data_IF_247890147559
#
_entry.id   IF_247890147559
#
_cell.length_a   1.000
_cell.length_b   1.000
_cell.length_c   1.000
_cell.angle_alpha   90.00
_cell.angle_beta   90.00
_cell.angle_gamma   90.00
#
_symmetry.space_group_name_H-M   'P 1'
#
loop_
_entity.id
_entity.type
_entity.pdbx_description
1 polymer ?
#
# COMPACT_ATOMS: atom_id res chain seq x y z
N UNK A 1 14.45 -12.60 1.94
CA UNK A 1 12.71 -12.38 2.55
C UNK A 1 12.65 -11.08 2.44
N UNK A 2 11.72 -10.65 2.05
CA UNK A 2 11.17 -9.26 2.68
C UNK A 2 10.44 -9.30 3.76
N UNK A 3 11.68 -8.89 4.94
CA UNK A 3 10.72 -8.38 6.29
C UNK A 3 9.46 -7.30 6.72
N UNK A 4 9.70 -6.23 6.55
CA UNK A 4 9.23 -5.15 6.12
C UNK A 4 9.15 -4.45 5.10
N UNK A 5 8.05 -3.48 5.37
CA UNK A 5 7.95 -2.20 4.07
C UNK A 5 7.42 -1.13 5.16
N UNK A 6 8.13 0.28 4.62
CA UNK A 6 7.82 1.08 5.26
C UNK A 6 7.95 2.30 4.84
N UNK A 7 6.99 3.59 4.71
CA UNK A 7 7.10 4.34 4.26
C UNK A 7 7.29 5.49 5.28
N UNK A 8 8.46 6.76 5.15
CA UNK A 8 7.90 7.56 6.51
C UNK A 8 8.15 9.48 5.91
N UNK A 9 7.67 10.44 6.40
CA UNK A 9 7.83 11.74 5.79
C UNK A 9 9.78 11.76 6.25
N UNK A 10 10.50 12.78 5.94
CA UNK A 10 11.56 13.74 6.21
C UNK A 10 11.19 13.68 8.13
N UNK A 11 10.14 13.65 8.13
CA UNK A 11 10.02 14.24 9.81
C UNK A 11 9.88 12.70 10.23
N UNK A 12 10.39 11.78 10.11
CA UNK A 12 10.04 10.56 10.70
C UNK A 12 8.66 9.92 11.18
N UNK A 13 8.23 10.89 10.87
CA UNK A 13 6.52 10.25 10.70
C UNK A 13 6.18 8.90 10.13
N UNK A 14 5.79 7.86 10.49
CA UNK A 14 5.46 6.81 9.46
C UNK A 14 4.11 7.07 8.98
N UNK A 15 4.16 6.63 7.44
CA UNK A 15 3.16 7.02 6.30
C UNK A 15 2.20 5.83 6.43
N UNK A 16 3.53 4.33 6.09
CA UNK A 16 2.55 3.27 5.66
C UNK A 16 3.76 2.37 6.98
N UNK A 17 3.01 1.40 7.51
CA UNK A 17 4.04 -0.03 7.99
C UNK A 17 3.36 -1.12 7.77
N UNK A 18 4.00 -1.99 7.07
CA UNK A 18 3.78 -3.32 6.94
C UNK A 18 4.87 -4.44 7.13
N UNK A 19 4.68 -4.99 8.05
CA UNK A 19 5.59 -5.98 8.53
C UNK A 19 5.12 -7.52 8.29
N UNK A 20 5.86 -8.56 7.32
CA UNK A 20 5.55 -9.80 7.19
C UNK A 20 5.78 -11.18 8.45
N UNK A 21 6.86 -10.05 8.80
CA UNK A 21 7.59 -10.73 10.11
C UNK A 21 6.86 -10.82 11.52
N UNK A 22 6.28 -11.34 12.14
CA UNK A 22 5.64 -11.46 13.25
C UNK A 22 6.59 -10.72 14.61
N UNK A 23 5.99 -9.67 14.71
CA UNK A 23 7.42 -8.73 16.09
C UNK A 23 5.97 -7.56 16.49
N UNK A 24 6.35 -7.83 17.78
CA UNK A 24 5.57 -6.96 18.76
C UNK A 24 5.67 -5.22 18.21
N UNK A 25 4.54 -5.02 18.87
CA UNK A 25 4.33 -3.59 18.26
C UNK A 25 4.92 -2.38 18.94
N UNK A 26 5.70 -2.48 19.83
CA UNK A 26 6.78 -2.17 21.21
C UNK A 26 8.00 -1.45 19.84
N UNK A 27 8.14 -2.75 19.28
CA UNK A 27 9.52 -3.16 18.90
C UNK A 27 9.20 -2.81 17.11
N UNK A 28 8.24 -3.04 16.67
CA UNK A 28 8.24 -2.24 15.50
C UNK A 28 8.35 -0.58 15.49
N UNK A 29 7.71 0.30 16.47
CA UNK A 29 8.16 1.30 16.92
C UNK A 29 9.52 1.64 16.78
N UNK A 30 9.90 1.38 17.37
CA UNK A 30 11.22 1.56 18.20
C UNK A 30 12.48 1.18 16.76
N UNK A 31 12.06 0.11 15.89
CA UNK A 31 12.76 0.20 14.46
C UNK A 31 12.43 1.09 13.95
N UNK A 32 11.13 1.45 13.39
CA UNK A 32 10.83 2.64 12.35
C UNK A 32 11.74 3.79 13.02
N UNK A 33 11.62 4.15 14.41
CA UNK A 33 12.94 5.22 14.71
C UNK A 33 14.19 5.18 14.56
N UNK A 34 15.07 3.90 14.84
CA UNK A 34 16.13 3.88 14.54
C UNK A 34 16.41 3.65 12.55
N UNK A 35 15.71 3.34 11.81
CA UNK A 35 15.94 2.95 10.63
C UNK A 35 15.60 4.69 10.67
N UNK A 36 14.86 5.69 10.78
CA UNK A 36 14.69 6.79 10.58
C UNK A 36 16.19 7.77 10.83
N UNK A 37 16.80 7.60 12.16
CA UNK A 37 17.93 7.91 12.68
C UNK A 37 19.20 7.25 11.84
N UNK A 38 19.00 6.60 11.07
CA UNK A 38 19.99 5.93 9.98
C UNK A 38 19.99 6.70 8.46
N UNK A 39 18.58 6.78 8.34
CA UNK A 39 18.68 7.53 7.15
C UNK A 39 18.57 8.92 6.98
N UNK A 40 17.76 10.01 7.87
CA UNK A 40 17.66 10.91 7.80
C UNK A 40 18.96 11.75 8.16
N UNK A 41 20.37 11.39 8.45
CA UNK A 41 21.63 12.09 8.25
C UNK A 41 22.41 11.66 6.74
N UNK A 42 22.06 11.11 6.26
CA UNK A 42 22.44 10.49 5.57
C UNK A 42 22.56 11.75 3.73
N UNK A 43 23.69 11.98 3.21
CA UNK A 43 23.72 12.94 2.22
C UNK A 43 23.54 12.14 0.95
N UNK A 44 22.65 12.96 0.18
CA UNK A 44 22.71 12.49 -1.17
C UNK A 44 23.04 11.77 -2.29
N UNK A 45 24.63 11.22 -1.60
CA UNK A 45 25.67 10.87 -2.71
C UNK A 45 26.07 9.22 -1.95
N UNK A 46 25.22 8.90 -1.26
CA UNK A 46 25.61 8.10 -0.55
C UNK A 46 25.12 6.55 -1.17
N UNK A 47 25.35 5.50 -1.13
CA UNK A 47 24.57 3.94 -1.51
C UNK A 47 23.26 4.20 -0.90
N UNK A 48 22.26 3.54 -1.17
CA UNK A 48 20.61 3.00 -0.84
C UNK A 48 20.57 2.10 -0.26
N UNK A 49 21.90 1.43 0.28
CA UNK A 49 22.06 -0.03 1.10
C UNK A 49 22.37 0.29 2.08
N UNK A 50 21.65 -0.44 3.57
CA UNK A 50 22.06 -0.57 4.40
C UNK A 50 22.35 -1.44 5.21
N UNK A 51 24.17 -1.83 5.61
CA UNK A 51 23.84 -2.99 6.69
C UNK A 51 23.51 -2.84 7.73
N UNK A 52 22.20 -3.79 8.13
CA UNK A 52 21.81 -3.10 9.55
C UNK A 52 21.64 -4.68 10.63
N UNK A 53 22.98 -4.65 10.74
CA UNK A 53 22.66 -6.00 11.81
C UNK A 53 22.21 -5.99 13.43
N UNK A 54 22.40 -4.54 13.85
CA UNK A 54 21.71 -4.31 15.17
C UNK A 54 20.27 -4.26 14.76
N UNK A 55 19.62 -3.96 14.08
CA UNK A 55 18.07 -4.66 13.71
C UNK A 55 17.71 -6.18 14.16
N UNK A 56 17.86 -6.05 15.30
CA UNK A 56 16.85 -7.42 15.83
C UNK A 56 15.03 -7.89 15.55
N UNK A 57 15.53 -8.49 14.72
CA UNK A 57 14.23 -8.99 14.67
C UNK A 57 13.88 -9.98 15.35
N UNK A 58 12.61 -10.67 15.58
CA UNK A 58 12.74 -11.57 16.61
C UNK A 58 12.76 -12.92 16.23
N UNK A 59 13.08 -13.46 14.54
CA UNK A 59 13.38 -14.30 13.65
C UNK A 59 14.52 -14.90 14.19
N UNK A 60 15.84 -13.95 14.61
CA UNK A 60 17.17 -14.29 15.03
C UNK A 60 17.73 -14.58 16.39
N UNK A 61 16.31 -14.57 17.15
CA UNK A 61 16.32 -14.50 18.74
C UNK A 61 16.32 -16.07 18.94
N UNK A 62 16.54 -17.10 18.14
CA UNK A 62 16.34 -18.54 18.22
C UNK A 62 17.93 -18.92 18.03
N UNK A 63 18.95 -18.08 17.67
CA UNK A 63 20.31 -18.61 17.59
C UNK A 63 21.05 -17.49 18.52
N UNK A 64 22.02 -18.24 19.68
CA UNK A 64 22.99 -17.31 20.38
C UNK A 64 23.55 -16.87 19.50
N UNK A 65 24.49 -15.52 20.02
CA UNK A 65 25.76 -14.62 19.28
C UNK A 65 26.93 -15.55 18.83
N UNK A 66 26.64 -16.49 18.10
CA UNK A 66 27.79 -16.89 18.08
C UNK A 66 27.88 -17.39 16.82
N UNK A 67 28.90 -16.64 16.12
CA UNK A 67 29.58 -16.80 14.80
C UNK A 67 28.67 -17.50 14.02
N UNK A 68 28.16 -17.41 12.53
CA UNK A 68 27.86 -18.04 11.64
C UNK A 68 27.47 -17.05 10.59
N UNK A 69 27.98 -16.98 9.28
CA UNK A 69 27.44 -16.97 8.44
C UNK A 69 26.90 -15.00 7.46
N UNK A 70 27.32 -15.12 5.91
CA UNK A 70 27.24 -13.71 5.59
C UNK A 70 25.68 -14.06 4.85
N UNK A 71 24.74 -14.83 5.67
CA UNK A 71 23.31 -15.20 5.18
C UNK A 71 22.46 -14.68 5.93
N UNK A 72 22.40 -14.77 7.14
CA UNK A 72 21.54 -13.99 7.88
C UNK A 72 21.52 -12.29 8.25
N UNK A 73 22.49 -11.88 7.25
CA UNK A 73 22.75 -10.22 7.60
C UNK A 73 21.26 -9.15 6.89
N UNK A 74 20.78 -8.68 7.97
CA UNK A 74 19.47 -7.89 7.64
C UNK A 74 19.88 -6.64 6.91
N UNK A 75 19.31 -6.45 5.26
CA UNK A 75 19.70 -5.28 4.66
C UNK A 75 18.75 -4.05 4.54
N UNK A 76 18.87 -2.61 4.82
CA UNK A 76 17.71 -2.19 5.12
C UNK A 76 18.21 -1.17 3.46
N UNK A 77 17.20 -1.21 1.95
CA UNK A 77 16.81 -0.21 1.39
C UNK A 77 16.20 0.51 1.12
N UNK A 78 16.75 1.45 0.67
CA UNK A 78 15.75 2.57 0.81
C UNK A 78 16.19 3.51 -0.50
N UNK A 79 14.70 4.60 -0.82
CA UNK A 79 14.96 5.48 -1.94
C UNK A 79 14.40 6.79 -1.30
N UNK A 80 14.47 8.05 -1.69
CA UNK A 80 14.17 9.10 -1.56
C UNK A 80 12.94 9.42 -2.24
N UNK A 81 11.69 9.82 -2.59
CA UNK A 81 11.03 10.51 -3.27
C UNK A 81 10.31 11.70 -2.92
N UNK A 82 10.44 12.80 -3.03
CA UNK A 82 10.09 14.12 -2.83
C UNK A 82 10.55 14.93 -1.31
N UNK A 83 9.42 14.25 -0.48
CA UNK A 83 9.02 14.08 0.91
C UNK A 83 9.21 13.31 1.87
N UNK A 84 8.91 11.74 1.07
CA UNK A 84 9.18 10.32 1.16
C UNK A 84 10.22 9.46 1.38
N UNK A 85 10.35 8.60 1.96
CA UNK A 85 11.51 7.39 2.14
C UNK A 85 10.38 6.49 2.01
N UNK A 86 10.88 5.60 1.23
CA UNK A 86 10.34 4.67 0.95
C UNK A 86 11.67 3.74 1.41
N UNK A 87 11.05 2.59 1.97
CA UNK A 87 11.87 1.69 3.21
C UNK A 87 11.61 0.15 2.96
N UNK A 88 12.37 -0.81 2.36
CA UNK A 88 12.53 -2.26 2.21
C UNK A 88 13.41 -2.45 3.31
N UNK A 89 13.16 -3.59 4.11
CA UNK A 89 13.80 -4.45 5.23
C UNK A 89 13.76 -5.36 4.75
N UNK A 90 15.07 -6.36 3.98
CA UNK A 90 15.52 -7.57 3.39
C UNK A 90 16.34 -8.24 3.99
N UNK A 91 16.14 -9.66 4.38
CA UNK A 91 17.36 -10.55 4.32
C UNK A 91 18.40 -10.69 3.39
N UNK A 92 19.28 -11.21 3.52
CA UNK A 92 20.72 -11.44 2.52
C UNK A 92 20.35 -12.59 1.45
N UNK A 93 18.98 -13.05 1.43
CA UNK A 93 18.97 -14.05 0.01
C UNK A 93 18.24 -13.18 -0.86
N UNK A 94 17.98 -12.10 -0.88
CA UNK A 94 17.12 -10.80 -1.57
C UNK A 94 18.54 -10.38 -2.47
N UNK A 95 17.93 -9.63 -3.66
CA UNK A 95 19.00 -9.00 -3.99
C UNK A 95 18.64 -7.79 -4.07
N UNK A 96 19.78 -6.71 -3.66
CA UNK A 96 19.22 -5.77 -3.41
C UNK A 96 19.00 -4.30 -4.70
N UNK A 97 19.69 -4.54 -5.69
CA UNK A 97 18.73 -4.05 -6.86
C UNK A 97 17.74 -4.41 -7.63
N UNK A 98 17.44 -5.71 -7.09
CA UNK A 98 16.00 -6.26 -7.47
C UNK A 98 15.00 -5.65 -6.83
N UNK A 99 15.33 -5.21 -5.14
CA UNK A 99 14.53 -4.21 -4.39
C UNK A 99 14.30 -2.88 -4.52
N UNK A 100 15.08 -2.54 -5.06
CA UNK A 100 15.23 -1.03 -5.31
C UNK A 100 14.35 -1.28 -6.95
N UNK A 101 14.38 -1.60 -7.83
CA UNK A 101 13.47 -1.71 -8.67
C UNK A 101 11.91 -2.09 -8.52
N UNK A 102 12.14 -3.16 -7.70
CA UNK A 102 10.94 -3.06 -7.05
C UNK A 102 9.76 -1.70 -6.05
N UNK A 103 11.02 -0.94 -5.40
CA UNK A 103 10.25 0.22 -4.99
C UNK A 103 9.98 1.07 -6.32
N UNK A 104 11.09 0.77 -7.39
CA UNK A 104 10.32 1.85 -8.52
C UNK A 104 9.34 1.70 -8.43
N UNK A 105 8.85 -0.23 -8.52
CA UNK A 105 7.29 -0.07 -9.35
C UNK A 105 6.20 -0.10 -8.67
N UNK A 106 6.63 -0.08 -7.53
CA UNK A 106 5.50 0.44 -6.01
C UNK A 106 5.38 1.59 -6.49
N UNK A 107 6.06 2.49 -6.45
CA UNK A 107 5.72 4.22 -6.44
C UNK A 107 4.82 4.56 -8.25
N UNK A 108 5.29 3.73 -9.13
CA UNK A 108 4.96 3.85 -10.38
C UNK A 108 3.32 3.24 -10.02
N UNK A 109 3.15 2.03 -9.51
CA UNK A 109 1.96 1.44 -9.28
C UNK A 109 1.12 2.92 -8.30
N UNK A 110 1.09 3.42 -7.37
CA UNK A 110 1.37 4.00 -6.75
C UNK A 110 0.40 5.58 -7.54
N UNK A 111 1.48 6.16 -8.76
CA UNK A 111 1.13 7.15 -9.13
C UNK A 111 0.06 6.89 -10.50
N UNK A 112 -0.18 5.70 -10.73
CA UNK A 112 -1.08 5.23 -11.72
C UNK A 112 -2.52 5.06 -11.02
N UNK A 113 -2.63 4.54 -9.16
CA UNK A 113 -3.65 4.66 -8.93
C UNK A 113 -4.36 5.85 -8.62
N UNK A 114 -3.61 6.49 -8.25
CA UNK A 114 -3.89 8.04 -7.43
C UNK A 114 -3.43 9.61 -8.94
N UNK A 115 -3.23 9.04 -10.05
CA UNK A 115 -3.66 9.90 -10.93
C UNK A 115 -2.55 11.31 -10.33
N UNK A 116 -1.60 11.50 -9.69
CA UNK A 116 -0.12 12.10 -9.56
C UNK A 116 -0.43 12.23 -8.09
N UNK A 117 0.51 10.95 -7.75
CA UNK A 117 0.33 10.84 -6.22
C UNK A 117 0.62 12.03 -5.25
N UNK A 118 0.46 12.17 -4.34
CA UNK A 118 0.90 13.20 -3.16
C UNK A 118 1.04 12.22 -2.05
N UNK A 119 1.99 12.83 -1.56
CA UNK A 119 1.98 12.63 0.11
C UNK A 119 0.92 12.21 0.88
N UNK A 120 0.25 13.58 0.56
CA UNK A 120 -1.23 13.67 1.07
C UNK A 120 -2.64 12.59 0.89
N UNK A 121 -2.21 12.41 -0.24
CA UNK A 121 -2.86 10.84 -0.77
C UNK A 121 -2.92 9.53 0.12
N UNK A 122 -1.39 9.19 0.17
CA UNK A 122 -1.09 8.30 1.28
C UNK A 122 -1.64 8.09 2.27
N UNK A 123 -1.69 9.54 2.87
CA UNK A 123 -2.43 9.82 4.57
C UNK A 123 -3.92 9.52 4.16
N UNK A 124 -4.58 10.22 3.36
CA UNK A 124 -6.40 9.84 3.45
C UNK A 124 -6.66 8.92 2.64
N UNK A 125 -5.74 8.11 2.33
CA UNK A 125 -6.24 6.46 1.10
C UNK A 125 -5.22 5.53 1.90
N UNK A 126 -5.26 5.70 2.82
CA UNK A 126 -3.99 4.50 3.72
C UNK A 126 -4.42 3.31 3.08
N UNK A 127 -5.67 2.71 3.14
CA UNK A 127 -5.93 1.65 2.79
C UNK A 127 -6.40 1.03 1.68
N UNK A 128 -5.90 2.40 0.61
CA UNK A 128 -5.77 1.97 -0.97
C UNK A 128 -4.31 1.09 -1.11
N UNK A 129 -3.53 2.32 -0.39
CA UNK A 129 -1.85 2.30 -0.49
C UNK A 129 -1.44 0.92 -0.12
N UNK A 130 -2.04 0.48 1.23
CA UNK A 130 -2.23 -1.29 1.67
C UNK A 130 -2.75 -2.37 1.01
N UNK A 131 -3.72 -1.84 -0.34
CA UNK A 131 -4.02 -2.80 -1.30
C UNK A 131 -3.31 -2.73 -2.53
N UNK A 132 -3.12 -1.91 -2.73
CA UNK A 132 -1.87 -1.84 -4.32
C UNK A 132 -0.68 -2.78 -3.70
N UNK A 133 0.03 -2.53 -2.34
CA UNK A 133 1.26 -2.72 -1.94
C UNK A 133 0.85 -4.47 -1.69
N UNK A 134 -0.23 -4.77 -1.02
CA UNK A 134 -0.75 -6.51 -1.09
C UNK A 134 -0.77 -7.38 -2.50
N UNK A 135 -0.84 -6.10 -3.98
CA UNK A 135 -1.14 -7.00 -5.32
C UNK A 135 0.13 -7.14 -5.13
N UNK A 136 1.57 -6.30 -5.06
CA UNK A 136 2.90 -6.41 -5.53
C UNK A 136 3.82 -7.40 -4.44
N UNK A 137 3.19 -7.44 -3.18
CA UNK A 137 4.00 -8.07 -1.96
C UNK A 137 3.11 -9.10 -1.12
N UNK A 138 3.22 -10.33 -1.16
CA UNK A 138 2.63 -10.99 -0.08
C UNK A 138 3.32 -11.54 1.03
N UNK A 139 3.09 -11.51 1.90
CA UNK A 139 3.60 -12.77 2.99
C UNK A 139 5.39 -12.76 2.77
N UNK A 140 5.85 -11.55 2.25
CA UNK A 140 7.28 -11.19 2.10
C UNK A 140 8.00 -12.06 1.05
N UNK A 141 7.21 -12.18 -0.04
CA UNK A 141 7.38 -12.64 -1.17
C UNK A 141 6.45 -11.81 -2.71
N UNK A 142 7.47 -11.63 -3.41
CA UNK A 142 7.01 -10.71 -4.72
C UNK A 142 6.23 -11.26 -5.59
N UNK A 143 5.10 -10.89 -5.82
CA UNK A 143 4.02 -11.45 -6.67
C UNK A 143 4.22 -11.04 -8.00
N UNK A 144 3.79 -9.42 -7.96
CA UNK A 144 3.50 -8.96 -9.22
C UNK A 144 4.29 -7.78 -9.16
N UNK A 145 5.25 -7.96 -10.64
CA UNK A 145 6.02 -6.49 -11.28
C UNK A 145 5.74 -6.03 -12.27
N UNK A 146 4.23 -6.35 -13.24
CA UNK A 146 4.11 -5.42 -14.42
C UNK A 146 2.89 -4.65 -13.76
N UNK A 147 3.48 -3.17 -14.00
CA UNK A 147 2.55 -2.01 -13.51
C UNK A 147 1.04 -2.17 -14.07
N UNK A 148 1.54 -2.90 -15.47
CA UNK A 148 -0.20 -2.96 -16.05
C UNK A 148 -1.33 -3.79 -15.32
N UNK A 149 -0.92 -4.88 -14.86
CA UNK A 149 -1.57 -6.14 -14.04
C UNK A 149 -1.46 -5.67 -12.75
N UNK A 150 -0.96 -5.15 -12.50
CA UNK A 150 -1.27 -4.46 -10.58
C UNK A 150 -2.65 -3.76 -10.64
N UNK A 151 -1.86 -2.70 -11.89
CA UNK A 151 -3.31 -1.42 -11.88
C UNK A 151 -4.43 -1.98 -12.52
N UNK A 152 -4.80 -2.78 -13.09
CA UNK A 152 -5.77 -3.73 -13.78
C UNK A 152 -6.48 -4.54 -11.77
N UNK A 153 -5.72 -5.23 -11.89
CA UNK A 153 -6.20 -5.86 -10.21
C UNK A 153 -6.77 -5.02 -9.24
N UNK A 154 -5.85 -3.77 -8.87
CA UNK A 154 -6.33 -2.96 -8.41
C UNK A 154 -7.77 -2.27 -8.67
N UNK A 155 -8.10 -2.07 -9.75
CA UNK A 155 -9.04 -1.35 -10.13
C UNK A 155 -10.62 -2.10 -10.08
N UNK A 156 -10.09 -3.62 -10.45
CA UNK A 156 -11.42 -4.81 -10.36
C UNK A 156 -11.45 -5.06 -8.95
N UNK A 157 -10.64 -4.46 -8.01
CA UNK A 157 -10.91 -4.66 -6.58
C UNK A 157 -11.59 -3.40 -6.08
N UNK A 158 -11.44 -2.90 -6.28
CA UNK A 158 -11.60 -1.16 -6.06
C UNK A 158 -13.34 -1.39 -6.60
N UNK A 159 -13.87 -1.65 -7.72
CA UNK A 159 -14.99 -1.90 -8.32
C UNK A 159 -15.78 -2.95 -7.61
N UNK A 160 -15.23 -4.33 -7.26
CA UNK A 160 -16.09 -5.35 -6.17
C UNK A 160 -16.20 -4.70 -4.81
N UNK A 161 -15.43 -4.17 -4.39
CA UNK A 161 -16.01 -3.25 -2.81
C UNK A 161 -16.71 -2.53 -3.25
N UNK A 162 -17.14 -1.73 -4.42
CA UNK A 162 -17.92 -0.85 -4.27
C UNK A 162 -19.26 -1.38 -5.01
N UNK A 163 -19.11 -2.56 -5.48
CA UNK A 163 -20.58 -3.46 -6.08
C UNK A 163 -20.80 -4.48 -5.08
N UNK A 164 -20.19 -4.62 -3.78
CA UNK A 164 -20.38 -5.14 -2.82
C UNK A 164 -21.26 -4.41 -1.64
N UNK A 165 -20.14 -3.24 -1.17
CA UNK A 165 -20.57 -2.15 -0.52
C UNK A 165 -22.64 -1.77 -1.21
N UNK A 166 -22.89 -2.06 -2.35
CA UNK A 166 -23.82 -1.62 -3.27
C UNK A 166 -25.05 -3.23 -3.14
N UNK A 167 -24.37 -3.95 -2.76
CA UNK A 167 -25.85 -5.28 -2.54
C UNK A 167 -25.89 -5.66 -1.42
N UNK A 168 -25.22 -4.97 -0.12
CA UNK A 168 -25.48 -5.11 1.07
C UNK A 168 -26.71 -4.30 1.50
N UNK A 169 -27.12 -3.43 1.03
CA UNK A 169 -28.43 -2.21 1.81
C UNK A 169 -29.19 -2.40 0.37
N UNK A 170 -30.00 -3.23 0.24
CA UNK A 170 -30.76 -2.86 -0.75
C UNK A 170 -31.76 -2.18 -0.33
N UNK A 171 -31.86 -1.25 0.88
CA UNK A 171 -33.03 -0.32 1.11
C UNK A 171 -32.87 1.37 0.85
N UNK A 172 -31.33 1.04 0.60
CA UNK A 172 -31.11 2.90 -0.03
C UNK A 172 -31.59 3.12 -1.31
N UNK A 173 -32.26 3.92 -1.47
CA UNK A 173 -32.48 4.36 -2.82
C UNK A 173 -31.34 5.13 -3.62
N UNK A 174 -31.26 4.69 -4.47
CA UNK A 174 -29.96 5.08 -5.61
C UNK A 174 -29.51 6.05 -5.84
N UNK A 175 -30.83 7.72 -5.96
CA UNK A 175 -30.89 8.65 -5.90
C UNK A 175 -29.78 9.19 -4.81
N UNK A 176 -28.94 8.63 -3.40
CA UNK A 176 -28.67 9.31 -2.52
C UNK A 176 -26.87 8.76 -2.70
N UNK A 177 -26.72 8.11 -3.10
CA UNK A 177 -25.38 8.00 -3.80
C UNK A 177 -25.12 9.15 -4.82
N UNK A 178 -24.19 9.81 -4.70
CA UNK A 178 -23.60 11.29 -4.78
C UNK A 178 -23.82 11.21 -6.59
N UNK A 179 -24.32 12.41 -6.84
CA UNK A 179 -24.30 12.49 -8.41
C UNK A 179 -22.60 13.28 -8.39
N UNK A 180 -21.80 12.20 -8.88
CA UNK A 180 -20.71 12.86 -9.68
C UNK A 180 -19.27 12.31 -10.38
N UNK A 181 -20.72 11.76 -11.34
CA UNK A 181 -20.17 11.09 -12.51
C UNK A 181 -21.01 11.15 -13.77
N UNK A 182 -19.92 11.51 -14.72
CA UNK A 182 -21.21 11.53 -15.77
C UNK A 182 -22.01 10.95 -16.58
N UNK A 183 -23.23 11.54 -17.46
CA UNK A 183 -24.62 11.11 -17.88
C UNK A 183 -23.95 10.84 -19.14
N UNK A 184 -23.90 9.53 -19.66
CA UNK A 184 -23.44 9.19 -21.19
C UNK A 184 -24.55 8.11 -21.35
N UNK A 185 -25.85 8.65 -22.52
CA UNK A 185 -26.88 8.16 -22.62
C UNK A 185 -27.17 6.61 -22.97
N UNK A 186 -28.17 5.81 -22.61
CA UNK A 186 -28.99 5.21 -23.72
C UNK A 186 -30.53 5.42 -24.00
N UNK A 187 -31.28 6.04 -24.85
CA UNK A 187 -32.42 6.47 -25.11
C UNK A 187 -32.86 4.97 -25.38
N UNK A 188 -34.60 4.94 -24.75
CA UNK A 188 -35.63 3.79 -25.18
C UNK A 188 -37.02 4.47 -23.74
N UNK A 189 -37.40 4.39 -24.61
CA UNK A 189 -39.66 4.29 -24.31
C UNK A 189 -40.23 4.79 -23.12
N UNK A 190 -40.87 5.22 -23.90
CA UNK A 190 -42.21 5.31 -23.74
C UNK A 190 -42.41 6.77 -22.30
N UNK A 191 -43.19 7.85 -22.62
CA UNK A 191 -44.27 8.05 -22.24
C UNK A 191 -45.35 7.59 -20.82
N UNK A 192 -44.86 7.61 -19.77
CA UNK A 192 -46.77 7.96 -19.20
C UNK A 192 -46.32 9.19 -17.25
N UNK A 193 -47.40 9.95 -17.50
CA UNK A 193 -46.88 10.80 -16.34
C UNK A 193 -47.52 10.00 -14.56
N UNK A 194 -47.22 10.96 -13.92
CA UNK A 194 -47.20 10.59 -12.12
C UNK A 194 -48.66 10.59 -12.09
N UNK A 195 -49.90 9.78 -12.61
CA UNK A 195 -51.08 10.25 -12.42
C UNK A 195 -51.95 8.31 -11.78
N UNK A 196 -50.83 7.51 -12.32
CA UNK A 196 -51.66 5.98 -11.68
C UNK A 196 -51.37 6.09 -10.22
N UNK A 197 -51.05 6.97 -8.82
CA UNK A 197 -51.57 6.87 -7.66
C UNK A 197 -52.52 6.83 -7.46
N UNK A 198 -53.41 7.80 -7.64
CA UNK A 198 -54.38 8.27 -7.02
C UNK A 198 -56.11 7.50 -7.23
N UNK A 199 -55.31 5.65 -8.37
CA UNK A 199 -56.62 5.15 -8.11
C UNK A 199 -56.91 4.24 -7.40
N UNK A 200 -55.76 3.87 -6.90
CA UNK A 200 -56.03 2.53 -5.61
C UNK A 200 -56.06 3.11 -4.25
N UNK A 201 -56.60 3.57 -4.14
CA UNK A 201 -57.51 4.23 -2.42
C UNK A 201 -58.52 4.47 -2.65
N UNK A 202 -59.53 3.73 -3.17
CA UNK A 202 -61.24 3.61 -2.99
C UNK A 202 -61.64 2.83 -1.48
N UNK A 203 -61.74 4.28 -0.80
CA UNK A 203 -62.34 4.59 0.28
C UNK A 203 -62.88 6.26 0.41
#
# INVERSE_FOLDING_TARGET
>A
MIQAVLIFNTHGKPRLSKFYTQSPPLMQQSLIAQIFSLISDRPAGVCNFLDAPDLVFPSSAGKGKEVRGDDDDIRVIYRHYATLYFVFVVDGAESELGILDLIQVFVESLDRAFENVCELDLIFHFDEVHHVLSEIIQGGLVLETNINEISACVQASARNRKASAASSNPLLPSMLTAPGAGRSGSRGGSADGPRRWLAAMGV
#
